data_IF_031646120458
#
_entry.id   IF_031646120458
#
_cell.length_a   1.000
_cell.length_b   1.000
_cell.length_c   1.000
_cell.angle_alpha   90.00
_cell.angle_beta   90.00
_cell.angle_gamma   90.00
#
_symmetry.space_group_name_H-M   'P 1'
#
loop_
_entity.id
_entity.type
_entity.pdbx_description
1 polymer ?
#
# COMPACT_ATOMS: atom_id res chain seq x y z
N UNK A 1 7.33 -22.77 -2.27
CA UNK A 1 6.67 -21.92 -1.93
C UNK A 1 5.81 -22.16 -1.27
N UNK A 2 5.96 -21.37 0.30
CA UNK A 2 4.11 -21.84 1.07
C UNK A 2 3.29 -20.93 0.60
N UNK A 3 1.98 -21.62 0.51
CA UNK A 3 1.06 -21.05 0.43
C UNK A 3 0.20 -20.33 1.73
N UNK A 4 -0.06 -19.16 1.49
CA UNK A 4 -0.60 -18.16 2.65
C UNK A 4 -2.12 -17.75 2.23
N UNK A 5 -2.94 -17.73 3.26
CA UNK A 5 -4.58 -17.20 3.03
C UNK A 5 -4.97 -15.46 3.19
N UNK A 6 -5.24 -15.04 2.71
CA UNK A 6 -5.66 -13.31 2.98
C UNK A 6 -5.17 -12.58 3.75
N UNK A 7 -6.20 -13.51 4.87
CA UNK A 7 -6.05 -12.59 6.52
C UNK A 7 -4.30 -12.69 7.00
N UNK A 8 -4.00 -14.12 6.85
CA UNK A 8 -2.39 -14.54 7.02
C UNK A 8 -1.57 -13.10 6.45
N UNK A 9 -1.32 -13.34 4.80
CA UNK A 9 -0.80 -12.06 4.39
C UNK A 9 -1.30 -10.78 5.03
N UNK A 10 -2.47 -10.22 5.26
CA UNK A 10 -2.68 -9.17 6.00
C UNK A 10 -2.00 -8.90 7.07
N UNK A 11 -1.78 -9.59 8.05
CA UNK A 11 -1.76 -9.68 9.40
C UNK A 11 0.26 -9.74 9.17
N UNK A 12 0.37 -10.98 8.28
CA UNK A 12 2.17 -10.24 8.23
C UNK A 12 2.53 -9.14 7.84
N UNK A 13 1.81 -8.33 7.11
CA UNK A 13 2.57 -7.30 6.50
C UNK A 13 2.28 -6.43 7.39
N UNK A 14 1.12 -6.31 8.32
CA UNK A 14 0.95 -5.54 9.64
C UNK A 14 1.78 -5.48 10.75
N UNK A 15 2.06 -6.73 10.74
CA UNK A 15 3.54 -7.01 12.46
C UNK A 15 4.68 -6.83 11.89
N UNK A 16 5.26 -7.03 10.53
CA UNK A 16 6.05 -6.86 10.07
C UNK A 16 6.51 -5.35 10.36
N UNK A 17 5.50 -4.59 9.77
CA UNK A 17 5.53 -2.74 9.99
C UNK A 17 5.75 -2.51 11.29
N UNK A 18 4.68 -3.53 12.19
CA UNK A 18 4.91 -2.84 13.62
C UNK A 18 6.23 -3.24 13.79
N UNK A 19 6.90 -3.96 13.51
CA UNK A 19 8.42 -4.64 14.00
C UNK A 19 9.09 -3.33 13.40
N UNK A 20 8.75 -2.62 12.78
CA UNK A 20 9.64 -1.55 11.93
C UNK A 20 9.42 0.10 12.75
N UNK A 21 8.59 -0.41 13.77
CA UNK A 21 8.21 0.83 14.07
C UNK A 21 6.80 1.64 13.71
N UNK A 22 5.84 1.12 13.41
CA UNK A 22 4.95 1.91 12.48
C UNK A 22 3.82 1.55 13.54
N UNK A 23 2.88 2.72 13.59
CA UNK A 23 1.37 2.58 14.34
C UNK A 23 0.60 1.54 13.05
N UNK A 24 0.15 0.82 13.60
CA UNK A 24 -0.89 0.38 12.67
C UNK A 24 -2.09 0.76 12.99
N UNK A 25 -2.47 1.51 11.81
CA UNK A 25 -4.36 2.08 12.10
C UNK A 25 -5.41 0.63 11.41
N UNK A 26 -6.50 0.96 11.85
CA UNK A 26 -7.60 0.39 11.06
C UNK A 26 -8.21 1.05 9.51
N UNK A 27 -8.26 0.28 8.94
CA UNK A 27 -9.25 0.74 7.73
C UNK A 27 -10.32 2.18 7.77
N UNK A 28 -9.60 3.05 7.05
CA UNK A 28 -10.78 3.70 7.22
C UNK A 28 -12.10 3.62 6.09
N UNK A 29 -12.64 4.26 6.35
CA UNK A 29 -14.43 4.22 5.83
C UNK A 29 -14.17 4.57 4.43
N UNK A 30 -14.78 3.59 3.40
CA UNK A 30 -14.51 3.69 2.37
C UNK A 30 -14.96 5.23 1.69
N UNK A 31 -16.33 5.61 2.25
CA UNK A 31 -16.78 7.09 2.14
C UNK A 31 -15.92 8.42 2.83
N UNK A 32 -15.10 9.23 1.62
CA UNK A 32 -14.26 9.73 2.17
C UNK A 32 -15.18 10.91 3.52
N UNK A 33 -14.40 11.32 4.09
CA UNK A 33 -14.43 12.32 5.29
C UNK A 33 -13.96 14.00 4.61
N UNK A 34 -14.80 15.03 4.88
CA UNK A 34 -14.13 15.87 4.16
C UNK A 34 -13.04 16.01 2.50
N UNK A 35 -13.13 15.21 1.83
CA UNK A 35 -12.27 15.07 0.27
C UNK A 35 -13.56 15.09 -0.72
N UNK A 36 -13.97 16.22 -0.89
CA UNK A 36 -14.96 16.58 -1.94
C UNK A 36 -14.71 16.02 -2.93
N UNK A 37 -13.32 15.51 -4.04
CA UNK A 37 -12.93 15.27 -4.87
C UNK A 37 -12.80 13.29 -5.10
N UNK A 38 -13.17 13.07 -4.19
CA UNK A 38 -13.51 11.70 -4.28
C UNK A 38 -14.78 11.12 -3.62
N UNK A 39 -15.76 10.24 -4.51
CA UNK A 39 -16.81 9.57 -4.49
C UNK A 39 -16.59 8.65 -2.96
N UNK A 40 -15.54 7.45 -3.73
CA UNK A 40 -15.22 6.72 -2.62
C UNK A 40 -13.44 6.57 -2.62
N UNK A 41 -13.42 6.26 -1.31
CA UNK A 41 -11.59 5.57 -1.21
C UNK A 41 -10.96 4.94 -1.92
N UNK A 42 -10.38 5.21 -2.95
CA UNK A 42 -9.71 4.46 -4.05
C UNK A 42 -8.01 4.03 -4.11
N UNK A 43 -7.77 4.78 -2.67
CA UNK A 43 -6.19 4.57 -2.77
C UNK A 43 -5.67 4.60 -1.19
N UNK A 44 -4.44 3.58 -0.83
CA UNK A 44 -4.47 4.05 0.97
C UNK A 44 -3.93 5.25 1.42
N UNK A 45 -3.52 5.71 0.51
CA UNK A 45 -2.97 7.54 0.92
C UNK A 45 -4.22 8.53 0.81
N UNK A 46 -5.50 8.50 0.70
CA UNK A 46 -6.34 9.38 0.15
C UNK A 46 -6.54 9.92 1.90
N UNK A 47 -7.06 8.72 2.60
CA UNK A 47 -7.78 9.52 4.35
C UNK A 47 -6.26 9.79 4.81
N UNK A 48 -5.31 9.92 4.58
CA UNK A 48 -4.00 10.18 5.21
C UNK A 48 -3.64 11.94 3.83
N UNK A 49 -4.14 12.17 3.06
CA UNK A 49 -3.69 13.66 2.76
C UNK A 49 -3.65 14.33 3.37
N UNK A 50 -4.41 14.83 4.73
CA UNK A 50 -4.31 15.67 5.69
C UNK A 50 -3.04 15.49 6.10
N UNK A 51 -2.53 14.68 6.68
CA UNK A 51 -1.26 14.47 7.40
C UNK A 51 0.03 14.89 6.69
N UNK A 52 -0.15 14.53 4.93
CA UNK A 52 0.93 15.08 4.05
C UNK A 52 1.11 16.25 3.87
N UNK A 53 -0.14 16.92 3.82
CA UNK A 53 -0.18 18.22 3.42
C UNK A 53 -0.31 19.32 4.95
N UNK A 54 -0.13 18.05 5.99
CA UNK A 54 0.15 19.41 7.24
C UNK A 54 -0.87 20.06 8.19
N UNK A 55 -2.01 19.51 7.57
CA UNK A 55 -3.49 20.34 8.21
C UNK A 55 -3.50 19.83 9.07
N UNK A 56 -3.04 18.40 9.24
CA UNK A 56 -3.38 17.30 10.41
C UNK A 56 -2.20 16.70 10.94
N UNK A 57 -1.84 16.65 12.56
CA UNK A 57 -0.92 16.16 13.02
C UNK A 57 -0.38 14.56 12.83
N UNK A 58 -0.03 13.92 12.43
CA UNK A 58 0.01 12.19 12.53
C UNK A 58 -0.38 11.72 13.98
N UNK A 59 -1.02 10.62 14.16
CA UNK A 59 -0.64 10.02 15.23
C UNK A 59 0.71 9.64 15.86
N UNK A 60 1.42 9.12 14.85
CA UNK A 60 2.56 9.04 14.78
C UNK A 60 3.41 9.31 13.47
N UNK A 61 4.92 9.60 13.43
CA UNK A 61 5.12 9.52 12.09
C UNK A 61 5.73 8.29 10.84
N UNK A 62 5.27 7.27 11.78
CA UNK A 62 5.36 5.79 10.79
C UNK A 62 4.28 5.20 11.31
N UNK A 63 3.23 5.16 9.90
CA UNK A 63 2.30 4.23 9.97
C UNK A 63 1.72 3.45 9.00
N UNK A 64 0.91 2.57 9.51
CA UNK A 64 0.72 0.94 8.52
C UNK A 64 -0.78 1.07 8.54
N UNK A 65 -1.07 0.21 7.23
CA UNK A 65 -2.98 0.42 7.06
C UNK A 65 -2.99 -0.81 6.01
N UNK A 66 -4.14 -1.49 6.10
CA UNK A 66 -4.90 -2.26 5.52
C UNK A 66 -6.15 -1.88 5.19
N UNK A 67 -5.91 -0.53 3.92
CA UNK A 67 -7.21 -0.02 3.54
C UNK A 67 -7.92 -0.50 2.48
N UNK A 68 -8.86 -0.88 2.93
CA UNK A 68 -10.17 -1.15 1.92
C UNK A 68 -10.40 0.31 0.57
N UNK A 69 -10.43 -0.43 -0.68
CA UNK A 69 -10.46 0.67 -1.71
C UNK A 69 -11.29 -0.03 -2.64
N UNK A 70 -12.29 1.12 -3.21
CA UNK A 70 -13.18 0.80 -4.26
C UNK A 70 -12.23 1.68 -5.52
N UNK A 71 -12.29 1.22 -6.79
CA UNK A 71 -12.25 1.72 -8.02
C UNK A 71 -13.30 1.12 -8.99
N UNK A 72 -13.56 1.64 -10.04
CA UNK A 72 -14.75 1.97 -10.79
C UNK A 72 -14.53 1.92 -12.18
N UNK A 73 -13.07 2.83 -12.61
CA UNK A 73 -13.11 2.96 -13.81
C UNK A 73 -12.57 1.82 -14.58
N UNK A 74 -12.33 0.61 -14.39
CA UNK A 74 -11.64 -0.21 -15.14
C UNK A 74 -12.95 -1.57 -15.15
N UNK A 75 -14.44 -1.35 -14.38
CA UNK A 75 -15.38 -1.90 -14.41
C UNK A 75 -15.81 -2.99 -15.22
N UNK A 76 -15.92 -2.63 -16.54
CA UNK A 76 -16.11 -2.53 -17.61
C UNK A 76 -14.90 -4.04 -18.37
N UNK A 77 -13.88 -4.35 -17.66
CA UNK A 77 -12.25 -4.86 -17.80
C UNK A 77 -12.57 -6.03 -16.66
N UNK A 78 -13.34 -6.08 -15.33
CA UNK A 78 -13.78 -6.89 -14.65
C UNK A 78 -14.43 -8.03 -15.04
N UNK A 79 -13.82 -9.42 -15.29
CA UNK A 79 -13.81 -10.70 -15.47
C UNK A 79 -13.77 -10.85 -17.19
N UNK A 80 -13.36 -10.14 -18.08
CA UNK A 80 -12.89 -9.77 -18.92
C UNK A 80 -11.16 -10.19 -19.04
N UNK A 81 -10.45 -9.84 -18.12
CA UNK A 81 -9.20 -9.87 -17.57
C UNK A 81 -8.82 -10.22 -16.25
N UNK A 82 -7.47 -10.73 -16.56
CA UNK A 82 -7.17 -11.50 -15.44
C UNK A 82 -6.78 -10.82 -14.45
N UNK A 83 -6.62 -9.34 -14.03
CA UNK A 83 -6.38 -8.47 -13.60
C UNK A 83 -6.86 -7.41 -13.04
N UNK A 84 -8.16 -7.31 -12.65
CA UNK A 84 -9.01 -6.04 -12.65
C UNK A 84 -9.68 -6.97 -11.68
N UNK A 85 -10.09 -6.03 -10.47
CA UNK A 85 -10.98 -5.88 -9.64
C UNK A 85 -11.32 -4.46 -9.05
N UNK A 86 -12.70 -4.28 -8.62
CA UNK A 86 -12.96 -3.41 -7.96
C UNK A 86 -13.02 -3.02 -6.96
N UNK A 87 -12.87 -3.62 -5.73
CA UNK A 87 -13.10 -4.19 -4.54
C UNK A 87 -11.69 -4.54 -4.30
N UNK A 88 -10.94 -3.94 -3.41
CA UNK A 88 -9.22 -4.80 -3.36
C UNK A 88 -8.48 -3.70 -1.84
N UNK A 89 -8.04 -4.43 -1.08
CA UNK A 89 -7.36 -3.42 0.19
C UNK A 89 -6.03 -3.50 -0.20
N UNK A 90 -5.15 -2.11 0.04
CA UNK A 90 -3.36 -1.85 0.25
C UNK A 90 -3.27 -1.72 1.11
N UNK A 91 -1.93 -3.15 1.12
CA UNK A 91 -0.90 -2.73 2.41
C UNK A 91 -0.23 -1.89 1.91
N UNK A 92 0.19 -0.68 3.41
CA UNK A 92 0.23 0.61 3.13
C UNK A 92 1.43 0.72 3.94
N UNK A 93 2.49 1.42 4.17
CA UNK A 93 3.88 2.17 4.90
C UNK A 93 3.66 3.41 4.68
N UNK A 94 3.84 4.53 5.34
CA UNK A 94 3.30 5.58 5.31
C UNK A 94 4.72 6.43 6.45
N UNK A 95 5.63 7.10 5.87
CA UNK A 95 6.50 7.87 6.53
C UNK A 95 6.12 9.50 6.67
N UNK A 96 5.94 10.45 7.35
CA UNK A 96 5.79 11.61 7.07
C UNK A 96 6.95 12.64 8.31
N UNK A 97 7.78 12.67 7.64
CA UNK A 97 9.18 13.19 7.86
C UNK A 97 9.92 12.38 8.65
N UNK A 98 9.67 10.89 8.26
CA UNK A 98 10.79 10.12 9.40
C UNK A 98 11.45 9.66 8.36
N UNK A 99 11.52 8.70 7.70
CA UNK A 99 12.19 7.57 6.62
C UNK A 99 11.97 7.87 5.12
N UNK A 100 12.70 7.31 4.33
CA UNK A 100 12.40 7.57 2.91
C UNK A 100 12.96 6.52 2.10
N UNK A 101 13.41 7.03 0.70
CA UNK A 101 13.72 5.49 -0.13
C UNK A 101 14.34 4.44 0.31
N UNK A 102 15.75 4.88 1.17
CA UNK A 102 16.18 3.45 1.45
C UNK A 102 15.47 2.50 2.21
N UNK A 103 15.27 3.05 3.57
CA UNK A 103 14.07 2.72 4.38
C UNK A 103 13.21 1.37 3.92
N UNK A 104 12.68 2.30 2.56
CA UNK A 104 11.35 1.38 2.28
C UNK A 104 11.91 0.80 1.13
N UNK A 105 12.96 0.72 0.14
CA UNK A 105 13.30 -0.71 -0.51
C UNK A 105 14.01 -1.74 0.39
N UNK A 106 14.70 -1.30 1.36
CA UNK A 106 15.32 -2.48 2.07
C UNK A 106 14.19 -3.30 2.99
N UNK A 107 13.27 -2.53 3.35
CA UNK A 107 12.04 -3.20 4.08
C UNK A 107 10.70 -3.92 2.93
N UNK A 108 10.94 -3.98 1.58
CA UNK A 108 9.79 -4.03 0.63
C UNK A 108 10.71 -5.65 0.09
N UNK A 109 12.02 -5.29 0.00
CA UNK A 109 12.80 -6.19 -0.18
C UNK A 109 12.78 -7.74 0.93
N UNK A 110 12.88 -7.42 2.23
CA UNK A 110 12.92 -8.39 3.59
C UNK A 110 11.95 -8.27 3.54
N UNK A 111 10.43 -8.18 3.09
CA UNK A 111 9.47 -8.26 3.38
C UNK A 111 8.81 -9.51 2.39
N UNK A 112 9.22 -9.22 1.16
CA UNK A 112 8.76 -10.01 0.26
C UNK A 112 9.75 -11.56 0.29
N UNK A 113 11.24 -11.74 0.37
CA UNK A 113 11.77 -12.38 0.51
C UNK A 113 12.20 -13.35 1.50
N UNK A 114 12.32 -12.47 2.69
CA UNK A 114 12.36 -13.31 3.91
C UNK A 114 11.45 -13.57 5.05
N UNK A 115 9.92 -12.63 5.10
CA UNK A 115 8.98 -12.91 5.77
C UNK A 115 8.42 -13.84 4.97
N UNK A 116 7.95 -13.52 3.54
CA UNK A 116 6.80 -13.87 3.14
C UNK A 116 7.86 -15.60 2.10
N UNK A 117 8.87 -15.26 2.00
CA UNK A 117 9.79 -16.60 1.25
C UNK A 117 9.58 -16.50 -0.31
N UNK A 118 9.23 -15.58 -0.69
CA UNK A 118 9.72 -15.42 -2.19
C UNK A 118 10.73 -15.78 -2.73
N UNK A 119 11.31 -16.63 -3.98
CA UNK A 119 12.70 -16.88 -4.47
C UNK A 119 12.34 -15.29 -5.41
N UNK A 120 14.25 -14.45 -4.91
CA UNK A 120 14.62 -13.47 -5.05
C UNK A 120 14.51 -13.52 -6.90
N UNK A 121 14.78 -14.59 -7.40
CA UNK A 121 15.32 -15.05 -8.89
C UNK A 121 13.93 -14.69 -9.34
N UNK A 122 12.99 -14.60 -8.94
CA UNK A 122 11.19 -14.18 -9.51
C UNK A 122 10.71 -12.73 -9.42
N UNK A 123 11.46 -11.75 -8.42
CA UNK A 123 11.57 -10.50 -8.27
C UNK A 123 12.23 -9.70 -9.33
N UNK A 124 11.49 -8.79 -10.09
CA UNK A 124 11.55 -8.05 -11.03
C UNK A 124 11.73 -6.34 -10.80
N UNK A 125 12.30 -5.83 -9.61
CA UNK A 125 12.42 -4.56 -9.30
C UNK A 125 12.52 -3.35 -10.86
N UNK A 126 11.55 -2.51 -10.59
CA UNK A 126 11.77 -1.63 -11.60
C UNK A 126 11.67 -0.38 -11.20
N UNK A 127 12.91 0.17 -11.62
CA UNK A 127 12.75 1.87 -10.89
C UNK A 127 12.43 2.82 -12.41
N UNK A 128 12.09 4.28 -11.96
CA UNK A 128 11.84 5.34 -12.56
C UNK A 128 12.71 5.27 -14.14
N UNK A 129 13.75 5.22 -13.78
CA UNK A 129 15.19 5.09 -15.12
C UNK A 129 15.62 4.07 -15.91
N UNK A 130 14.99 2.50 -15.26
CA UNK A 130 14.75 1.38 -15.70
C UNK A 130 13.49 1.07 -16.25
N UNK A 131 12.44 2.33 -16.43
CA UNK A 131 11.19 1.80 -16.36
C UNK A 131 10.73 1.95 -17.91
N UNK A 132 10.10 0.72 -18.81
CA UNK A 132 10.03 0.45 -20.31
C UNK A 132 8.71 1.62 -20.36
N UNK A 133 8.14 2.23 -19.85
CA UNK A 133 6.99 2.78 -19.73
C UNK A 133 7.10 4.47 -19.61
N UNK A 134 6.99 5.19 -21.24
CA UNK A 134 6.58 6.37 -20.82
C UNK A 134 6.12 7.53 -20.05
N UNK A 135 5.20 6.54 -19.32
CA UNK A 135 4.84 7.36 -18.27
C UNK A 135 5.59 7.59 -16.82
N UNK A 136 6.87 6.59 -16.74
CA UNK A 136 7.76 6.54 -15.66
C UNK A 136 8.75 7.51 -16.07
N UNK A 137 8.59 7.65 -16.68
CA UNK A 137 10.13 8.21 -17.71
C UNK A 137 9.60 10.45 -16.87
#
# INVERSE_FOLDING_TARGET
MKKYGVNELRQMFLDFMESKGHLVMKSFSLVPQGDKSLLLINAGMAPLKPYFTGAEIPPRTRVSTCQKCIRTGDIENVGKTARHGTFFEMLGNFSFGDYFKTEAIHWSWEFLTEVVGLDADRLYPCLLYTSPSPRDA
#
